data_IF_357552510322
#
_entry.id   IF_357552510322
#
_cell.length_a   1.000
_cell.length_b   1.000
_cell.length_c   1.000
_cell.angle_alpha   90.00
_cell.angle_beta   90.00
_cell.angle_gamma   90.00
#
_symmetry.space_group_name_H-M   'P 1'
#
loop_
_entity.id
_entity.type
_entity.pdbx_description
1 polymer ?
#
# COMPACT_ATOMS: atom_id res chain seq x y z
N UNK A 1 -14.69 34.13 -7.86
CA UNK A 1 -13.65 33.03 -7.94
C UNK A 1 -13.01 34.16 -8.51
N UNK A 2 -11.31 34.08 -8.31
CA UNK A 2 -10.54 34.98 -9.60
C UNK A 2 -10.74 34.12 -10.28
N UNK A 3 -10.31 34.54 -11.78
CA UNK A 3 -10.42 33.49 -12.96
C UNK A 3 -9.19 32.55 -12.75
N UNK A 4 -7.89 32.96 -12.23
CA UNK A 4 -6.85 32.12 -12.32
C UNK A 4 -7.16 30.92 -11.24
N UNK A 5 -8.05 30.51 -10.59
CA UNK A 5 -8.47 28.96 -10.23
C UNK A 5 -9.20 27.99 -10.82
N UNK A 6 -9.93 28.66 -11.97
CA UNK A 6 -10.33 27.32 -13.19
C UNK A 6 -9.69 26.81 -13.93
N UNK A 7 -8.18 26.89 -13.79
CA UNK A 7 -7.32 26.63 -14.93
C UNK A 7 -6.49 25.39 -14.46
N UNK A 8 -6.37 25.14 -12.96
CA UNK A 8 -5.90 24.76 -11.62
C UNK A 8 -6.18 23.38 -11.80
N UNK A 9 -6.05 22.23 -11.50
CA UNK A 9 -6.13 20.86 -11.56
C UNK A 9 -6.70 20.38 -9.96
N UNK A 10 -7.91 19.88 -9.18
CA UNK A 10 -7.77 19.83 -8.06
C UNK A 10 -7.65 17.93 -7.77
N UNK A 11 -6.85 17.42 -7.31
CA UNK A 11 -6.92 15.88 -7.23
C UNK A 11 -7.00 15.44 -5.44
N UNK A 12 -7.99 14.79 -5.38
CA UNK A 12 -8.41 13.98 -4.30
C UNK A 12 -7.51 12.56 -4.20
N UNK A 13 -6.79 12.18 -3.11
CA UNK A 13 -5.64 11.47 -2.67
C UNK A 13 -6.60 10.74 -0.96
N UNK A 14 -6.74 9.58 -1.18
CA UNK A 14 -7.46 8.77 -0.32
C UNK A 14 -6.60 7.50 -0.12
N UNK A 15 -6.14 7.08 1.21
CA UNK A 15 -5.57 5.66 2.08
C UNK A 15 -6.33 5.58 2.85
N UNK A 16 -6.50 4.15 2.60
CA UNK A 16 -6.80 3.36 3.85
C UNK A 16 -6.41 1.65 4.04
N UNK A 17 -5.60 1.39 5.16
CA UNK A 17 -4.93 0.17 5.80
C UNK A 17 -6.71 -0.57 6.06
N UNK A 18 -7.00 -1.77 5.42
CA UNK A 18 -8.03 -2.16 5.73
C UNK A 18 -7.71 -3.21 6.82
N UNK A 19 -6.50 -3.59 7.21
CA UNK A 19 -6.21 -4.52 8.46
C UNK A 19 -6.70 -6.10 7.91
N UNK A 20 -6.45 -6.42 6.66
CA UNK A 20 -7.01 -7.71 6.21
C UNK A 20 -8.59 -8.23 5.96
N UNK A 21 -9.48 -6.87 6.59
CA UNK A 21 -10.91 -6.88 6.78
C UNK A 21 -11.54 -6.72 5.26
N UNK A 22 -10.50 -6.44 3.73
CA UNK A 22 -11.52 -5.42 3.24
C UNK A 22 -12.58 -6.92 2.32
N UNK A 23 -12.79 -8.12 2.89
CA UNK A 23 -13.73 -9.03 2.23
C UNK A 23 -14.74 -8.73 3.32
N UNK A 24 -15.00 -8.55 4.49
CA UNK A 24 -16.39 -7.92 5.39
C UNK A 24 -16.44 -6.84 5.50
N UNK A 25 -15.44 -5.71 4.74
CA UNK A 25 -16.59 -4.65 3.74
C UNK A 25 -15.79 -3.42 4.56
N UNK A 26 -15.09 -2.42 3.64
CA UNK A 26 -15.31 -1.11 3.92
C UNK A 26 -17.08 -0.68 4.49
N UNK A 27 -17.14 0.05 5.44
CA UNK A 27 -18.28 0.22 5.88
C UNK A 27 -19.26 0.33 4.07
N UNK A 28 -20.20 0.29 4.68
CA UNK A 28 -21.33 0.19 3.21
C UNK A 28 -21.20 1.78 2.88
N UNK A 29 -21.15 2.80 3.62
CA UNK A 29 -21.15 4.02 3.32
C UNK A 29 -19.46 4.14 2.89
N UNK A 30 -18.93 4.53 1.16
CA UNK A 30 -17.67 5.36 1.49
C UNK A 30 -17.80 6.70 1.50
N UNK A 31 -18.93 7.41 1.91
CA UNK A 31 -19.29 8.75 1.20
C UNK A 31 -18.76 9.97 2.50
N UNK A 32 -18.85 9.34 3.80
CA UNK A 32 -17.81 10.07 4.81
C UNK A 32 -16.23 10.21 4.58
N UNK A 33 -15.99 9.16 3.76
CA UNK A 33 -14.52 9.29 3.03
C UNK A 33 -14.20 9.58 2.00
N UNK A 34 -14.94 9.70 0.85
CA UNK A 34 -14.74 10.13 -0.33
C UNK A 34 -15.27 11.10 -0.77
N UNK A 35 -16.26 11.67 -0.10
CA UNK A 35 -17.54 12.98 -0.30
C UNK A 35 -16.94 13.73 0.84
N UNK A 36 -16.07 14.15 1.24
CA UNK A 36 -15.34 15.12 1.96
C UNK A 36 -15.30 16.60 1.43
N UNK A 37 -15.20 16.73 0.08
CA UNK A 37 -15.62 17.65 -1.03
C UNK A 37 -16.40 18.51 -0.37
N UNK A 38 -18.04 17.93 -0.23
CA UNK A 38 -19.14 18.65 0.29
C UNK A 38 -19.17 20.00 1.29
N UNK A 39 -17.91 19.96 1.91
CA UNK A 39 -17.79 20.28 3.53
C UNK A 39 -16.51 21.31 2.96
N UNK A 40 -15.78 21.31 2.46
CA UNK A 40 -14.57 21.65 2.09
C UNK A 40 -14.79 22.44 0.78
N UNK A 41 -16.15 22.43 -0.44
CA UNK A 41 -15.93 23.48 -1.00
C UNK A 41 -16.71 24.60 -0.65
N UNK A 42 -17.65 24.59 0.72
CA UNK A 42 -18.08 25.31 1.24
C UNK A 42 -17.10 26.86 1.73
N UNK A 43 -16.02 26.33 1.88
CA UNK A 43 -15.02 27.09 2.57
C UNK A 43 -14.26 27.50 1.66
N UNK A 44 -13.66 26.58 0.34
CA UNK A 44 -12.71 27.17 -0.12
C UNK A 44 -13.59 28.40 -1.81
N UNK A 45 -14.57 27.55 -1.60
CA UNK A 45 -15.34 28.12 -3.36
C UNK A 45 -16.80 28.92 -2.71
N UNK A 46 -17.11 29.81 -3.35
CA UNK A 46 -18.82 30.20 -3.47
C UNK A 46 -19.67 29.35 -4.23
N UNK A 47 -18.81 28.60 -5.49
CA UNK A 47 -19.20 27.58 -6.10
C UNK A 47 -18.87 26.17 -5.51
N UNK A 48 -19.58 24.04 -5.42
CA UNK A 48 -18.49 23.54 -5.50
C UNK A 48 -18.24 22.57 -6.85
N UNK A 49 -17.05 22.50 -6.63
CA UNK A 49 -16.13 21.76 -7.23
C UNK A 49 -15.69 20.42 -7.18
N UNK A 50 -15.86 19.31 -7.99
CA UNK A 50 -15.60 18.06 -7.80
C UNK A 50 -14.04 17.83 -7.78
N UNK A 51 -13.23 16.87 -7.40
CA UNK A 51 -11.74 16.91 -7.91
C UNK A 51 -11.66 16.36 -9.27
N UNK A 52 -10.83 17.35 -10.03
CA UNK A 52 -10.46 16.32 -11.74
C UNK A 52 -10.07 15.03 -11.56
N UNK A 53 -9.46 14.57 -10.84
CA UNK A 53 -8.50 13.40 -10.30
C UNK A 53 -9.11 13.00 -8.51
N UNK A 54 -9.27 11.35 -9.03
CA UNK A 54 -9.40 10.63 -7.69
C UNK A 54 -8.36 9.41 -7.67
N UNK A 55 -7.70 9.28 -6.41
CA UNK A 55 -6.72 8.36 -6.35
C UNK A 55 -7.25 7.44 -5.28
N UNK A 56 -7.76 6.43 -4.99
CA UNK A 56 -7.62 5.71 -3.71
C UNK A 56 -6.73 4.85 -3.51
N UNK A 57 -6.16 4.42 -2.65
CA UNK A 57 -5.03 3.61 -2.00
C UNK A 57 -5.67 2.85 -0.78
N UNK A 58 -5.43 1.68 -0.97
CA UNK A 58 -5.86 -0.04 -0.08
C UNK A 58 -4.23 -0.58 0.18
N UNK A 59 -4.28 -0.42 1.63
CA UNK A 59 -3.33 -1.69 2.40
C UNK A 59 -3.60 -2.66 3.19
N UNK A 60 -3.34 -4.05 2.79
CA UNK A 60 -3.81 -5.10 3.70
C UNK A 60 -5.15 -5.16 3.07
N UNK A 61 -6.06 -5.00 2.09
CA UNK A 61 -6.92 -5.15 1.82
C UNK A 61 -7.48 -6.54 1.39
N UNK A 62 -6.99 -7.42 1.50
CA UNK A 62 -7.11 -8.72 1.20
C UNK A 62 -6.42 -9.77 2.04
N UNK A 63 -7.82 -10.76 2.45
CA UNK A 63 -6.71 -11.98 3.38
C UNK A 63 -5.90 -11.92 2.37
N UNK A 64 -4.78 -12.54 3.46
CA UNK A 64 -3.20 -13.21 3.07
C UNK A 64 -3.24 -14.04 1.83
N UNK A 65 -3.67 -14.85 1.82
CA UNK A 65 -3.93 -16.33 1.58
C UNK A 65 -4.50 -15.90 0.02
N UNK A 66 -5.61 -14.97 -0.77
CA UNK A 66 -6.19 -14.16 -1.41
C UNK A 66 -4.88 -13.53 -2.23
N UNK A 67 -4.54 -12.54 -1.26
CA UNK A 67 -3.56 -12.18 -1.92
C UNK A 67 -2.19 -12.60 -2.66
N UNK A 68 -1.90 -13.13 -1.53
CA UNK A 68 -0.49 -14.28 -2.68
C UNK A 68 -0.69 -14.94 -3.38
N UNK A 69 -2.24 -15.67 -3.37
CA UNK A 69 -2.55 -16.58 -4.33
C UNK A 69 -2.88 -16.00 -5.93
N UNK A 70 -3.41 -14.49 -5.86
CA UNK A 70 -3.81 -13.84 -6.91
C UNK A 70 -5.24 -13.39 -7.02
N UNK A 71 -6.09 -14.41 -6.41
CA UNK A 71 -7.35 -14.00 -6.38
C UNK A 71 -8.00 -12.71 -5.99
N UNK A 72 -7.43 -11.75 -6.51
CA UNK A 72 -7.92 -10.54 -5.99
C UNK A 72 -9.11 -9.80 -6.83
N UNK A 73 -9.04 -10.71 -8.24
CA UNK A 73 -10.02 -9.68 -9.45
C UNK A 73 -11.33 -9.36 -8.63
N UNK A 74 -11.82 -9.89 -7.99
CA UNK A 74 -13.41 -9.84 -7.68
C UNK A 74 -13.72 -8.57 -6.49
N UNK A 75 -12.92 -8.46 -5.79
CA UNK A 75 -12.38 -7.89 -4.68
C UNK A 75 -12.43 -6.13 -4.94
N UNK A 76 -11.13 -6.17 -6.57
CA UNK A 76 -10.81 -5.21 -6.39
C UNK A 76 -12.09 -4.59 -7.82
N UNK A 77 -12.83 -5.33 -8.56
CA UNK A 77 -13.93 -5.14 -9.56
C UNK A 77 -14.92 -4.24 -8.23
N UNK A 78 -15.61 -4.76 -7.40
CA UNK A 78 -16.15 -4.59 -6.30
C UNK A 78 -15.87 -3.37 -5.51
N UNK A 79 -14.72 -3.26 -5.54
CA UNK A 79 -14.23 -1.72 -5.13
C UNK A 79 -14.19 -0.58 -5.76
N UNK A 80 -14.08 -1.20 -7.25
CA UNK A 80 -13.85 0.12 -8.10
C UNK A 80 -15.61 0.46 -8.59
N UNK A 81 -16.26 -0.30 -8.64
CA UNK A 81 -17.85 -0.01 -8.89
C UNK A 81 -18.20 0.53 -7.52
N UNK A 82 -17.80 0.40 -6.70
CA UNK A 82 -18.45 1.25 -5.40
C UNK A 82 -17.94 2.35 -4.81
N UNK A 83 -16.59 2.47 -5.76
CA UNK A 83 -15.82 3.85 -5.27
C UNK A 83 -17.02 4.96 -6.43
N UNK A 84 -16.89 4.29 -7.64
CA UNK A 84 -17.27 4.80 -8.85
C UNK A 84 -18.81 5.59 -8.57
N UNK A 85 -19.46 4.55 -7.97
CA UNK A 85 -20.76 5.20 -7.42
C UNK A 85 -21.08 5.97 -6.72
N UNK A 86 -19.88 6.39 -5.47
CA UNK A 86 -19.81 7.09 -4.31
C UNK A 86 -19.95 8.67 -4.87
N UNK A 87 -18.34 8.61 -5.78
CA UNK A 87 -17.86 10.07 -6.25
C UNK A 87 -18.97 10.53 -7.04
N UNK A 88 -19.53 9.73 -7.77
CA UNK A 88 -20.69 10.40 -9.00
C UNK A 88 -22.08 10.99 -8.32
N UNK A 89 -22.33 9.76 -7.43
CA UNK A 89 -24.00 10.29 -6.95
C UNK A 89 -23.13 11.35 -5.42
N UNK A 90 -22.31 11.71 -5.06
CA UNK A 90 -21.76 12.61 -4.42
C UNK A 90 -21.16 13.75 -4.66
N UNK A 91 -20.95 13.81 -6.11
CA UNK A 91 -20.55 14.96 -7.31
C UNK A 91 -21.28 16.57 -7.53
N UNK A 92 -20.84 17.60 -6.29
CA UNK A 92 -21.66 18.90 -7.01
C UNK A 92 -22.42 18.89 -7.86
N UNK A 93 -21.86 18.55 -8.98
CA UNK A 93 -22.70 19.08 -10.52
C UNK A 93 -23.15 18.15 -11.15
N UNK A 94 -23.16 16.81 -10.60
CA UNK A 94 -22.81 15.38 -11.31
C UNK A 94 -22.06 15.00 -12.11
N UNK A 95 -20.73 15.49 -11.74
CA UNK A 95 -20.02 15.20 -12.56
C UNK A 95 -19.47 13.37 -13.02
N UNK A 96 -19.33 12.94 -14.05
CA UNK A 96 -18.50 11.74 -14.11
C UNK A 96 -17.46 11.56 -14.31
N UNK A 97 -17.10 10.26 -14.01
CA UNK A 97 -15.55 9.75 -14.27
C UNK A 97 -15.30 8.44 -14.75
N UNK A 98 -14.24 8.25 -14.72
CA UNK A 98 -13.75 7.44 -15.58
C UNK A 98 -12.74 6.70 -14.95
N UNK A 99 -12.65 5.30 -15.30
CA UNK A 99 -11.49 4.42 -14.50
C UNK A 99 -10.03 4.65 -14.90
N UNK A 100 -8.90 5.63 -14.97
CA UNK A 100 -8.06 5.29 -15.48
C UNK A 100 -7.06 4.33 -15.48
N UNK A 101 -6.85 3.58 -14.36
CA UNK A 101 -6.11 2.40 -14.24
C UNK A 101 -6.19 1.73 -12.52
N UNK A 102 -6.29 1.04 -12.75
CA UNK A 102 -6.25 -0.11 -11.18
C UNK A 102 -5.42 -1.32 -11.06
N UNK A 103 -4.93 -0.73 -9.85
CA UNK A 103 -3.44 -1.86 -10.32
C UNK A 103 -3.49 -2.59 -8.58
N UNK A 104 -3.28 -4.01 -8.26
CA UNK A 104 -3.18 -4.93 -7.08
C UNK A 104 -2.01 -5.79 -7.09
N UNK A 105 -0.52 -5.72 -5.71
CA UNK A 105 0.34 -6.23 -5.70
C UNK A 105 -0.37 -7.66 -4.42
N UNK A 106 -0.91 -7.94 -3.92
CA UNK A 106 -0.91 -9.00 -2.43
C UNK A 106 -2.42 -8.09 -2.04
N UNK A 107 -1.74 -7.16 -0.90
CA UNK A 107 -2.66 -6.39 -0.26
C UNK A 107 -2.65 -5.20 -0.57
N UNK A 108 -1.67 -4.44 -1.29
CA UNK A 108 -2.24 -3.47 -1.61
C UNK A 108 -2.57 -2.66 -2.89
N UNK A 109 -3.45 -2.04 -3.32
CA UNK A 109 -4.02 -1.55 -4.33
C UNK A 109 -4.05 -0.28 -4.88
N UNK A 110 -4.33 0.31 -5.83
CA UNK A 110 -4.30 1.38 -6.40
C UNK A 110 -5.49 1.78 -7.13
N UNK A 111 -6.37 2.82 -7.38
CA UNK A 111 -7.68 2.87 -8.13
C UNK A 111 -6.98 4.96 -8.54
N UNK A 112 -7.24 4.61 -9.62
CA UNK A 112 -7.28 6.38 -9.99
C UNK A 112 -8.04 6.33 -11.34
N UNK A 113 -8.88 7.77 -10.59
CA UNK A 113 -10.12 7.86 -11.60
C UNK A 113 -10.21 9.89 -12.27
N UNK A 114 -10.09 9.51 -13.14
CA UNK A 114 -10.24 11.29 -13.77
C UNK A 114 -11.44 11.44 -13.96
N UNK A 115 -12.26 12.58 -14.10
CA UNK A 115 -13.21 13.21 -14.42
C UNK A 115 -13.17 13.06 -16.28
N UNK A 116 -14.54 12.87 -16.36
CA UNK A 116 -15.05 12.84 -17.66
C UNK A 116 -14.48 13.87 -18.49
N UNK A 117 -15.38 15.29 -18.08
CA UNK A 117 -15.14 16.08 -19.20
C UNK A 117 -13.76 16.64 -18.91
N UNK A 118 -13.03 16.11 -18.64
CA UNK A 118 -11.20 16.47 -18.06
C UNK A 118 -10.59 15.96 -18.53
N UNK A 119 -10.10 15.61 -17.48
CA UNK A 119 -8.64 14.58 -17.30
C UNK A 119 -8.88 13.05 -17.98
N UNK A 120 -10.06 12.41 -17.56
CA UNK A 120 -10.24 11.05 -18.34
C UNK A 120 -10.51 11.33 -19.53
N UNK A 121 -11.05 12.81 -20.76
CA UNK A 121 -11.07 12.47 -21.87
C UNK A 121 -9.56 13.00 -22.75
N UNK A 122 -8.72 13.59 -21.90
CA UNK A 122 -7.60 14.08 -22.48
C UNK A 122 -6.38 12.93 -22.49
N UNK A 123 -6.33 12.04 -21.29
CA UNK A 123 -5.44 11.50 -20.60
C UNK A 123 -4.93 10.33 -22.05
N UNK A 124 -3.52 10.71 -21.83
CA UNK A 124 -3.18 9.05 -22.47
C UNK A 124 -1.44 8.84 -21.94
N UNK A 125 -1.14 7.38 -22.27
CA UNK A 125 0.39 6.90 -22.26
C UNK A 125 0.22 6.22 -20.43
N UNK A 126 -0.57 5.40 -20.30
CA UNK A 126 -1.68 5.26 -18.80
C UNK A 126 -0.74 3.57 -18.98
N UNK A 127 0.12 3.79 -17.56
CA UNK A 127 1.08 2.94 -17.18
C UNK A 127 0.92 2.55 -15.85
N UNK A 128 1.15 1.19 -15.40
CA UNK A 128 1.03 0.48 -14.06
C UNK A 128 2.11 -0.11 -13.63
N UNK A 129 2.49 -0.13 -12.53
CA UNK A 129 3.99 -0.33 -11.76
C UNK A 129 4.06 -1.28 -10.58
N UNK A 130 4.68 -2.08 -10.21
CA UNK A 130 4.40 -2.50 -8.94
C UNK A 130 6.10 -3.23 -8.26
N UNK A 131 6.26 -2.84 -7.34
CA UNK A 131 6.88 -3.99 -6.98
C UNK A 131 6.95 -4.61 -5.28
N UNK A 132 7.84 -5.26 -4.55
CA UNK A 132 7.48 -5.89 -3.62
C UNK A 132 8.91 -5.59 -2.24
N UNK A 133 8.93 -5.29 -1.71
CA UNK A 133 10.16 -5.05 -0.62
C UNK A 133 9.73 -6.19 0.70
N UNK A 134 9.01 -6.86 1.02
CA UNK A 134 9.17 -7.75 1.85
C UNK A 134 9.87 -8.82 1.87
N UNK A 135 10.22 -9.92 2.49
CA UNK A 135 11.70 -10.83 2.69
C UNK A 135 11.44 -11.15 1.84
N UNK A 136 12.75 -11.03 1.02
CA UNK A 136 12.40 -11.89 -0.52
C UNK A 136 11.28 -11.42 -1.44
N UNK A 137 11.26 -9.97 -1.70
CA UNK A 137 10.83 -9.19 -2.13
C UNK A 137 9.26 -9.52 -2.28
N UNK A 138 8.58 -10.28 -1.42
CA UNK A 138 7.51 -10.55 -1.07
C UNK A 138 6.57 -9.78 -1.40
N UNK A 139 5.34 -9.73 -2.08
CA UNK A 139 4.03 -8.35 -2.34
C UNK A 139 3.17 -8.13 -1.38
N UNK A 140 3.54 -8.70 0.12
CA UNK A 140 2.60 -8.01 0.94
C UNK A 140 3.27 -6.25 1.81
N UNK A 141 4.58 -6.37 1.37
CA UNK A 141 4.84 -4.78 1.92
C UNK A 141 5.73 -4.36 0.14
N UNK A 142 5.34 -2.92 0.25
CA UNK A 142 5.95 -2.62 -1.06
C UNK A 142 5.30 -1.80 -1.62
N UNK A 143 4.92 -1.10 -3.44
CA UNK A 143 4.40 -0.50 -3.51
C UNK A 143 3.88 -0.82 -4.79
N UNK A 144 2.36 -0.14 -5.61
CA UNK A 144 1.71 -0.06 -6.56
C UNK A 144 1.87 1.28 -7.24
N UNK A 145 2.38 1.82 -8.44
CA UNK A 145 2.33 2.85 -9.20
C UNK A 145 1.25 3.01 -9.94
N UNK A 146 0.65 4.03 -10.28
CA UNK A 146 -0.23 4.21 -11.82
C UNK A 146 0.51 5.71 -12.28
N UNK A 147 0.68 6.00 -13.19
CA UNK A 147 1.75 6.38 -14.47
C UNK A 147 0.74 7.10 -15.38
N UNK A 148 0.16 8.50 -15.86
CA UNK A 148 -0.67 8.90 -16.93
C UNK A 148 -0.26 10.24 -17.24
N UNK A 149 -0.41 10.41 -18.81
CA UNK A 149 0.70 12.00 -19.25
C UNK A 149 -1.00 12.77 -19.43
N UNK A 150 -1.24 13.47 -18.90
CA UNK A 150 -1.71 14.43 -19.64
C UNK A 150 -1.25 16.03 -20.37
N UNK A 151 -1.95 15.56 -21.89
CA UNK A 151 -0.94 16.08 -22.80
C UNK A 151 -1.64 17.99 -22.88
N UNK A 152 -1.16 19.03 -23.11
CA UNK A 152 -1.01 20.13 -22.73
C UNK A 152 -2.26 20.88 -24.03
N UNK A 153 -3.31 21.88 -23.70
CA UNK A 153 -4.03 21.85 -25.16
C UNK A 153 -3.94 23.16 -26.06
N UNK A 154 -2.39 23.21 -26.04
CA UNK A 154 -1.62 23.79 -26.90
C UNK A 154 -0.60 23.17 -27.77
N UNK A 155 -0.94 21.69 -27.76
CA UNK A 155 -0.84 20.84 -28.67
C UNK A 155 0.57 19.88 -28.05
N UNK A 156 1.03 20.82 -27.13
CA UNK A 156 2.35 20.03 -26.54
C UNK A 156 2.48 18.97 -25.68
N UNK A 157 4.22 18.28 -25.26
CA UNK A 157 3.86 17.06 -24.92
C UNK A 157 2.93 17.12 -23.20
N UNK A 158 2.29 18.00 -23.03
CA UNK A 158 2.32 17.90 -21.20
C UNK A 158 2.74 18.07 -19.89
N UNK A 159 1.54 17.22 -19.32
CA UNK A 159 2.41 17.12 -17.83
C UNK A 159 2.02 15.31 -17.32
N UNK A 160 2.97 14.65 -16.74
CA UNK A 160 2.85 13.26 -16.06
C UNK A 160 2.59 13.34 -14.92
N UNK A 161 1.30 12.41 -14.80
CA UNK A 161 1.06 12.15 -13.28
C UNK A 161 1.63 11.25 -12.73
N UNK A 162 2.42 10.78 -11.48
CA UNK A 162 2.59 9.61 -10.57
C UNK A 162 2.10 9.49 -9.76
N UNK A 163 0.59 8.37 -9.42
CA UNK A 163 0.40 7.73 -8.00
C UNK A 163 0.94 7.16 -7.99
N UNK A 164 1.52 6.71 -6.17
CA UNK A 164 2.44 5.82 -6.23
C UNK A 164 1.67 5.43 -4.31
N UNK A 165 1.02 4.13 -4.30
CA UNK A 165 0.84 3.76 -2.92
C UNK A 165 1.50 2.77 -2.55
N UNK A 166 2.10 2.73 -1.15
CA UNK A 166 2.74 1.83 -0.33
C UNK A 166 2.31 1.37 0.84
N UNK A 167 3.06 -0.03 0.88
CA UNK A 167 2.89 -0.48 2.52
C UNK A 167 4.19 -0.65 3.18
N UNK A 168 4.85 -0.14 3.80
CA UNK A 168 6.10 -0.10 4.25
C UNK A 168 6.23 -1.17 5.40
N UNK A 169 7.37 -1.23 5.93
CA UNK A 169 8.08 -2.17 7.65
C UNK A 169 7.24 -1.69 8.44
N UNK A 170 6.73 -2.66 9.15
CA UNK A 170 5.82 -2.29 10.41
C UNK A 170 6.45 -2.25 11.59
N UNK A 171 6.26 -1.87 12.85
CA UNK A 171 7.00 -2.16 14.12
C UNK A 171 7.66 -0.52 14.31
N UNK A 172 7.56 -0.14 15.63
CA UNK A 172 8.69 0.79 15.60
C UNK A 172 10.18 1.10 15.34
N UNK A 173 10.52 -0.13 15.84
CA UNK A 173 11.94 0.14 16.13
C UNK A 173 12.71 -0.79 14.77
N UNK A 174 11.76 -0.99 13.52
CA UNK A 174 11.88 -1.24 12.36
C UNK A 174 12.26 0.63 11.14
N UNK A 175 12.43 1.11 11.89
CA UNK A 175 13.04 2.99 11.23
C UNK A 175 14.08 2.55 9.84
N UNK A 176 14.65 1.55 10.07
CA UNK A 176 16.24 1.41 8.98
C UNK A 176 15.09 0.23 8.08
N UNK A 177 14.53 -0.41 7.86
CA UNK A 177 14.35 -1.19 7.18
C UNK A 177 13.01 -0.20 6.11
N UNK A 178 11.95 0.47 6.89
CA UNK A 178 11.01 1.35 5.74
C UNK A 178 12.05 2.39 5.30
N UNK A 179 12.95 2.86 5.85
CA UNK A 179 14.00 3.57 4.95
C UNK A 179 14.70 2.77 3.71
N UNK A 180 14.97 1.74 4.10
CA UNK A 180 15.24 0.43 2.74
C UNK A 180 14.32 0.54 1.99
N UNK A 181 12.97 0.10 3.09
CA UNK A 181 11.79 0.10 1.53
C UNK A 181 11.68 0.85 0.72
N UNK A 182 11.73 2.39 0.95
CA UNK A 182 11.51 3.76 0.43
C UNK A 182 12.51 3.45 -0.43
N UNK A 183 13.90 3.42 -0.46
CA UNK A 183 14.78 3.59 -1.32
C UNK A 183 14.39 2.39 -2.28
N UNK A 184 14.42 0.95 -2.09
CA UNK A 184 14.26 0.12 -2.98
C UNK A 184 13.29 -0.20 -3.79
N UNK A 185 11.67 1.01 -3.18
CA UNK A 185 10.92 1.07 -4.11
C UNK A 185 10.89 2.72 -4.97
N UNK A 186 11.70 3.59 -4.67
CA UNK A 186 12.52 4.18 -5.58
C UNK A 186 13.07 3.55 -7.25
N UNK A 187 14.12 2.64 -6.65
CA UNK A 187 15.15 2.24 -7.50
C UNK A 187 14.24 0.84 -8.37
N UNK A 188 13.27 0.32 -7.60
CA UNK A 188 12.38 -1.28 -8.55
C UNK A 188 11.23 -0.98 -8.87
N UNK A 189 10.14 0.57 -8.23
CA UNK A 189 9.22 0.79 -9.22
C UNK A 189 9.96 1.34 -10.31
N UNK A 190 9.41 1.00 -11.26
CA UNK A 190 10.57 1.26 -12.47
C UNK A 190 9.45 1.52 -13.64
N UNK A 191 9.21 2.83 -14.67
CA UNK A 191 8.09 2.90 -15.67
C UNK A 191 8.87 3.19 -16.98
N UNK A 192 7.98 2.48 -17.92
CA UNK A 192 9.21 3.06 -19.12
C UNK A 192 9.29 4.81 -19.18
N UNK A 193 10.19 4.53 -20.40
CA UNK A 193 10.87 6.79 -20.49
C UNK A 193 9.62 7.17 -21.00
N UNK A 194 10.20 8.13 -20.61
CA UNK A 194 9.04 9.85 -20.81
C UNK A 194 9.44 9.60 -22.27
N UNK A 195 8.03 10.55 -22.82
CA UNK A 195 8.14 10.30 -24.31
C UNK A 195 8.92 11.77 -24.65
N UNK A 196 9.16 11.71 -26.21
CA UNK A 196 10.03 12.73 -26.23
C UNK A 196 11.58 13.36 -25.85
N UNK A 197 11.83 11.89 -24.68
CA UNK A 197 13.36 11.28 -24.57
C UNK A 197 14.09 10.52 -25.79
N UNK A 198 15.21 10.78 -25.48
CA UNK A 198 16.23 9.77 -26.79
C UNK A 198 16.56 8.48 -25.81
N UNK A 199 16.03 8.62 -24.31
CA UNK A 199 16.74 7.24 -23.97
C UNK A 199 15.69 5.84 -23.84
N UNK A 200 16.08 4.76 -24.32
CA UNK A 200 15.25 3.93 -23.96
C UNK A 200 15.15 3.30 -22.30
N UNK A 201 16.03 3.49 -21.60
CA UNK A 201 16.05 3.34 -20.19
C UNK A 201 14.58 3.24 -19.33
N UNK A 202 14.32 2.40 -18.66
CA UNK A 202 13.28 2.67 -17.46
C UNK A 202 13.56 3.80 -16.56
N UNK A 203 12.73 4.66 -16.41
CA UNK A 203 12.72 6.31 -15.39
C UNK A 203 12.09 5.63 -13.97
N UNK A 204 12.48 6.09 -13.11
CA UNK A 204 11.90 6.05 -11.50
C UNK A 204 10.65 6.33 -11.16
N UNK A 205 9.96 6.97 -10.09
CA UNK A 205 9.17 7.41 -9.94
C UNK A 205 9.13 8.83 -10.31
N UNK A 206 10.34 9.50 -9.64
CA UNK A 206 10.87 10.90 -9.78
C UNK A 206 10.47 11.72 -10.91
N UNK A 207 10.83 10.96 -12.20
CA UNK A 207 10.80 11.22 -13.45
C UNK A 207 8.86 11.72 -14.05
N UNK A 208 9.16 12.70 -13.46
CA UNK A 208 7.29 12.95 -13.50
C UNK A 208 7.30 14.24 -13.24
N UNK A 209 5.97 15.26 -13.71
CA UNK A 209 5.60 16.14 -13.67
C UNK A 209 4.86 16.86 -12.28
N UNK A 210 4.02 15.69 -12.02
CA UNK A 210 3.94 15.52 -10.37
C UNK A 210 3.43 14.53 -9.95
N UNK A 211 3.95 14.29 -8.61
CA UNK A 211 4.60 12.98 -8.04
C UNK A 211 3.69 13.05 -6.75
N UNK A 212 2.64 11.59 -6.42
CA UNK A 212 2.05 11.98 -5.48
C UNK A 212 2.53 10.36 -4.80
N UNK A 213 2.75 10.12 -3.45
CA UNK A 213 3.20 9.00 -2.61
C UNK A 213 2.48 9.00 -1.80
N UNK A 214 1.73 7.65 -1.14
CA UNK A 214 0.74 7.48 0.10
C UNK A 214 0.74 6.33 0.47
N UNK A 215 0.34 6.18 1.10
CA UNK A 215 -0.58 4.33 2.23
C UNK A 215 0.17 4.49 3.20
N UNK A 216 -0.37 3.16 3.85
CA UNK A 216 0.60 3.11 5.55
C UNK A 216 1.70 2.86 5.26
N UNK A 217 2.44 4.25 5.43
CA UNK A 217 3.70 4.24 5.34
C UNK A 217 4.73 3.82 6.83
N UNK A 218 3.77 3.21 7.42
CA UNK A 218 4.35 2.88 8.88
C UNK A 218 5.74 3.33 10.01
N UNK A 219 5.61 4.40 9.78
CA UNK A 219 6.57 5.33 10.62
C UNK A 219 5.29 5.63 11.98
N UNK A 220 6.78 5.71 12.79
CA UNK A 220 6.10 6.09 14.51
C UNK A 220 6.21 7.30 14.94
N UNK A 221 5.19 7.61 16.23
CA UNK A 221 6.08 8.54 16.68
C UNK A 221 6.63 7.66 18.12
N UNK A 222 8.26 8.56 17.49
CA UNK A 222 9.42 7.51 18.88
C UNK A 222 9.59 8.66 19.88
N UNK A 223 9.06 8.39 20.97
CA UNK A 223 9.68 9.55 21.87
C UNK A 223 11.06 8.80 22.49
N UNK A 224 11.50 10.11 23.31
CA UNK A 224 12.85 9.75 24.20
C UNK A 224 12.54 8.72 25.47
N UNK A 225 13.47 7.88 25.60
CA UNK A 225 13.35 7.69 27.31
C UNK A 225 12.97 8.54 28.20
N UNK A 226 13.36 9.87 28.26
CA UNK A 226 13.58 10.67 28.98
C UNK A 226 12.37 11.44 28.99
N UNK A 227 10.94 11.13 28.09
CA UNK A 227 9.95 11.88 27.57
C UNK A 227 8.94 11.84 28.69
N UNK A 228 7.99 12.49 29.15
CA UNK A 228 6.99 11.57 29.96
C UNK A 228 6.13 11.26 29.65
N UNK A 229 5.59 11.43 28.24
CA UNK A 229 4.75 10.02 27.51
C UNK A 229 4.95 9.40 26.93
N UNK A 230 6.70 8.99 27.55
CA UNK A 230 7.14 7.67 26.97
C UNK A 230 7.02 6.63 27.69
N UNK A 231 6.62 5.09 26.99
CA UNK A 231 6.12 3.85 28.33
C UNK A 231 4.93 3.80 28.41
N UNK A 232 4.84 2.25 28.52
CA UNK A 232 3.28 1.96 28.80
C UNK A 232 2.32 2.53 29.99
N UNK A 233 3.02 3.09 30.69
CA UNK A 233 2.43 3.28 32.32
C UNK A 233 1.64 4.99 31.12
N UNK A 234 2.26 5.29 30.58
CA UNK A 234 1.97 7.03 29.63
C UNK A 234 1.03 7.02 29.45
N UNK A 235 0.71 5.62 28.26
CA UNK A 235 -0.27 5.70 27.16
C UNK A 235 -1.77 6.22 27.54
N UNK A 236 -2.25 6.45 28.22
CA UNK A 236 -3.81 7.31 28.55
C UNK A 236 -3.36 8.77 28.62
N UNK A 237 -2.11 9.38 28.92
CA UNK A 237 -1.76 10.58 28.86
C UNK A 237 -0.95 10.77 27.56
N UNK A 238 -0.57 9.96 26.80
CA UNK A 238 0.24 9.98 25.81
C UNK A 238 -1.38 10.48 24.82
N UNK A 239 -2.59 9.39 24.96
CA UNK A 239 -3.63 9.44 24.11
C UNK A 239 -4.35 10.81 24.68
N UNK A 240 -4.46 11.40 25.49
CA UNK A 240 -4.97 12.37 26.14
C UNK A 240 -4.27 13.51 25.16
N UNK A 241 -2.89 13.39 25.59
CA UNK A 241 -2.08 14.47 24.60
C UNK A 241 -2.77 15.00 23.14
N UNK A 242 -3.66 13.91 22.76
CA UNK A 242 -3.85 13.70 21.19
C UNK A 242 -5.07 15.04 20.96
N UNK A 243 -5.80 15.00 21.89
CA UNK A 243 -6.87 16.04 21.88
C UNK A 243 -6.51 17.23 21.45
N UNK A 244 -5.75 17.86 22.34
CA UNK A 244 -5.14 19.55 21.50
C UNK A 244 -4.24 19.63 20.37
N UNK A 245 -4.41 20.45 19.57
CA UNK A 245 -3.48 20.66 18.62
C UNK A 245 -1.97 21.22 19.00
N UNK A 246 -2.11 21.48 20.12
CA UNK A 246 -0.54 22.16 20.65
C UNK A 246 0.30 20.90 21.25
N UNK A 247 -0.58 19.88 21.99
CA UNK A 247 0.27 18.34 21.96
C UNK A 247 0.47 17.96 20.96
N UNK A 248 -0.13 17.73 19.95
CA UNK A 248 -0.41 16.75 19.06
C UNK A 248 0.97 17.78 17.80
N UNK A 249 0.90 19.36 17.73
CA UNK A 249 2.14 19.64 17.03
C UNK A 249 3.58 19.82 18.13
N UNK A 250 3.55 19.61 19.42
CA UNK A 250 4.49 19.18 19.78
C UNK A 250 5.27 17.71 19.92
N UNK A 251 3.75 16.82 19.67
CA UNK A 251 4.21 15.30 19.31
C UNK A 251 4.86 15.20 17.77
N UNK A 252 4.36 16.07 17.06
CA UNK A 252 5.21 15.62 15.55
C UNK A 252 6.19 15.54 15.19
N UNK A 253 7.34 16.38 16.28
CA UNK A 253 8.50 16.36 15.90
C UNK A 253 9.60 14.98 16.46
N UNK A 254 8.52 14.24 17.17
CA UNK A 254 8.87 13.08 17.39
C UNK A 254 8.53 12.02 16.49
N UNK A 255 7.98 12.56 15.06
CA UNK A 255 7.33 11.43 13.77
C UNK A 255 8.57 11.39 13.61
N UNK A 256 8.86 9.94 13.26
CA UNK A 256 10.00 8.90 12.41
C UNK A 256 10.06 10.05 11.14
N UNK A 257 8.73 9.70 10.19
CA UNK A 257 8.72 10.26 9.08
C UNK A 257 9.61 11.87 8.74
N UNK A 258 8.57 12.66 9.74
CA UNK A 258 9.21 13.87 9.89
C UNK A 258 10.57 13.91 9.61
N UNK A 259 11.18 13.74 10.72
CA UNK A 259 12.44 13.78 10.96
C UNK A 259 13.41 12.82 10.22
N UNK A 260 13.11 12.18 9.42
CA UNK A 260 13.88 11.21 8.30
C UNK A 260 13.91 12.20 6.64
N UNK A 261 12.74 12.68 6.74
CA UNK A 261 12.66 13.47 5.61
C UNK A 261 13.46 14.93 5.63
N UNK A 262 13.27 15.41 7.09
CA UNK A 262 13.78 16.56 7.21
C UNK A 262 15.16 16.28 7.02
N UNK A 263 16.30 15.58 7.45
CA UNK A 263 17.11 14.91 7.08
C UNK A 263 18.20 14.79 6.18
N UNK A 264 16.64 14.69 5.07
CA UNK A 264 16.91 14.22 3.48
C UNK A 264 17.46 13.01 3.45
N UNK A 265 16.85 11.66 4.26
CA UNK A 265 17.53 10.37 4.69
C UNK A 265 16.64 9.54 3.51
N UNK A 266 15.21 10.26 3.55
CA UNK A 266 13.79 9.59 2.88
C UNK A 266 13.07 10.29 2.18
N UNK A 267 12.65 10.16 1.22
CA UNK A 267 11.15 11.07 0.66
C UNK A 267 12.03 12.35 0.25
N UNK A 268 13.31 12.21 -0.42
CA UNK A 268 13.82 13.99 -0.81
C UNK A 268 12.96 14.36 -1.87
N UNK A 269 12.88 15.90 -1.81
CA UNK A 269 11.96 16.67 -2.60
C UNK A 269 10.60 16.52 -2.55
N UNK A 270 9.97 15.91 -1.26
CA UNK A 270 8.81 15.59 -1.25
C UNK A 270 7.92 16.47 0.06
N UNK A 271 6.98 16.34 0.16
CA UNK A 271 6.24 17.52 0.70
C UNK A 271 4.99 17.23 1.48
N UNK A 272 4.50 17.61 2.64
CA UNK A 272 3.29 17.33 3.03
C UNK A 272 2.64 18.12 3.67
N UNK A 273 1.62 17.65 3.73
CA UNK A 273 -0.06 18.96 4.37
C UNK A 273 0.76 18.55 5.84
N UNK A 274 -0.22 19.30 6.89
CA UNK A 274 0.21 19.42 8.18
C UNK A 274 -0.87 17.88 9.23
N UNK A 275 -0.16 16.90 8.82
CA UNK A 275 -0.64 15.85 9.37
C UNK A 275 -1.41 15.59 10.84
N UNK A 276 -0.41 16.37 11.69
CA UNK A 276 -0.51 16.50 13.45
C UNK A 276 -1.87 17.45 13.30
N UNK A 277 -2.78 18.25 12.28
CA UNK A 277 -3.82 18.79 12.81
C UNK A 277 -4.89 17.41 12.80
N UNK A 278 -5.00 16.06 12.62
CA UNK A 278 -5.67 15.17 13.17
C UNK A 278 -4.65 14.67 14.10
N UNK A 279 -5.57 13.91 14.39
CA UNK A 279 -5.09 12.24 15.64
C UNK A 279 -4.21 10.84 14.83
N UNK A 280 -3.97 10.78 15.46
CA UNK A 280 -3.40 9.41 15.21
C UNK A 280 -3.86 8.41 14.43
N UNK A 281 -3.47 8.02 12.97
CA UNK A 281 -4.45 7.05 12.75
C UNK A 281 -4.30 5.66 13.08
N UNK A 282 -3.68 5.45 13.85
CA UNK A 282 -3.38 4.21 14.06
C UNK A 282 -2.16 3.74 15.87
N UNK A 283 -2.78 2.77 16.50
CA UNK A 283 -3.58 1.63 16.61
C UNK A 283 -5.14 1.67 16.98
N UNK A 284 -6.00 2.04 16.45
CA UNK A 284 -6.89 1.89 17.08
C UNK A 284 -7.77 0.40 17.61
N UNK A 285 -8.68 0.69 18.51
CA UNK A 285 -9.38 -0.47 18.75
C UNK A 285 -10.14 -0.66 17.92
N UNK A 286 -10.97 -2.01 17.61
CA UNK A 286 -11.84 -2.53 16.43
C UNK A 286 -13.17 -2.60 16.98
N UNK A 287 -13.69 -1.78 16.15
CA UNK A 287 -15.54 -1.03 16.61
C UNK A 287 -15.39 0.12 17.34
N UNK A 288 -14.66 0.69 17.65
CA UNK A 288 -14.46 2.10 18.14
C UNK A 288 -13.77 3.26 17.62
N UNK A 289 -14.30 4.70 17.66
CA UNK A 289 -14.13 5.78 17.08
C UNK A 289 -12.89 6.23 17.62
N UNK A 290 -12.96 6.52 18.80
CA UNK A 290 -11.91 6.96 19.29
C UNK A 290 -10.96 6.32 19.95
N UNK A 291 -10.54 5.22 20.44
CA UNK A 291 -10.04 4.38 21.75
C UNK A 291 -9.27 3.43 20.78
N UNK A 292 -7.81 3.99 21.27
CA UNK A 292 -6.26 3.49 21.05
C UNK A 292 -6.23 2.09 21.61
N UNK A 293 -5.43 1.31 21.20
CA UNK A 293 -5.00 -0.10 21.70
C UNK A 293 -3.78 0.27 23.03
N UNK A 294 -3.96 -0.22 24.02
CA UNK A 294 -2.51 0.08 24.94
C UNK A 294 -1.97 -0.74 24.70
N UNK A 295 -1.50 -1.47 23.93
CA UNK A 295 -0.32 -1.93 23.66
C UNK A 295 0.63 -1.54 22.72
N UNK A 296 0.60 -0.47 22.03
CA UNK A 296 1.03 0.52 21.05
C UNK A 296 0.89 1.79 21.23
N UNK A 297 1.74 2.56 20.82
CA UNK A 297 2.01 3.77 20.50
C UNK A 297 1.07 4.45 19.22
N UNK A 298 -0.14 5.23 19.64
CA UNK A 298 -0.81 5.81 18.66
C UNK A 298 0.74 6.84 17.65
N UNK A 299 0.07 6.33 16.29
CA UNK A 299 1.13 7.20 15.48
C UNK A 299 0.54 7.62 13.97
N UNK A 300 0.99 8.68 13.69
CA UNK A 300 0.59 8.52 12.30
C UNK A 300 1.03 7.76 11.11
N UNK A 301 0.56 6.49 10.35
CA UNK A 301 1.47 5.75 9.76
C UNK A 301 0.88 6.25 8.41
N UNK A 302 -0.48 6.25 7.95
CA UNK A 302 -1.18 6.52 7.07
C UNK A 302 -0.83 7.78 6.44
N UNK A 303 0.02 7.87 5.62
CA UNK A 303 0.58 9.71 5.25
C UNK A 303 0.14 9.97 2.90
N UNK A 304 0.60 11.26 3.41
CA UNK A 304 0.05 11.49 1.49
C UNK A 304 1.68 12.62 1.50
N UNK A 305 2.34 12.44 0.70
CA UNK A 305 3.48 12.87 0.10
C UNK A 305 2.83 13.66 -1.48
N UNK A 306 3.75 14.68 -1.55
CA UNK A 306 3.52 15.11 -2.96
C UNK A 306 4.60 16.08 -3.01
N UNK A 307 4.73 16.14 -4.73
CA UNK A 307 5.74 17.03 -5.39
C UNK A 307 5.19 17.60 -6.51
N UNK A 308 5.89 18.92 -7.15
CA UNK A 308 5.66 19.47 -8.13
C UNK A 308 6.36 19.92 -8.87
N UNK A 309 6.52 19.60 -10.40
CA UNK A 309 8.23 19.97 -10.88
C UNK A 309 8.09 21.77 -11.24
N UNK A 310 7.18 22.53 -10.46
CA UNK A 310 7.30 23.78 -10.76
C UNK A 310 7.99 23.47 -8.86
N UNK A 311 7.80 23.02 -8.01
CA UNK A 311 8.69 23.15 -6.39
C UNK A 311 10.48 23.26 -6.80
N UNK A 312 10.85 24.33 -6.08
CA UNK A 312 12.28 24.42 -6.14
C UNK A 312 12.59 23.97 -5.18
N UNK A 313 14.01 22.86 -5.25
CA UNK A 313 14.87 22.24 -4.29
C UNK A 313 15.79 23.18 -3.24
N UNK A 314 15.68 24.39 -3.26
CA UNK A 314 16.06 25.38 -2.72
C UNK A 314 15.21 25.86 -1.37
N UNK A 315 13.89 24.92 -1.77
CA UNK A 315 12.83 25.10 -0.76
C UNK A 315 12.50 24.48 -0.42
N UNK A 316 12.57 23.15 0.52
CA UNK A 316 12.34 21.67 0.59
C UNK A 316 11.10 22.22 1.38
N UNK A 317 10.59 23.20 2.12
CA UNK A 317 9.49 22.95 2.66
C UNK A 317 8.38 23.83 2.33
N UNK A 318 8.48 24.45 1.34
CA UNK A 318 7.68 24.64 0.45
C UNK A 318 6.89 23.87 -1.01
N UNK A 319 5.43 24.43 -1.09
CA UNK A 319 5.55 23.26 -2.41
C UNK A 319 4.34 24.59 -3.09
N UNK A 320 4.52 24.40 -4.44
CA UNK A 320 3.04 25.22 -5.50
C UNK A 320 1.90 24.33 -5.43
N UNK A 321 1.96 22.83 -4.48
CA UNK A 321 0.53 22.50 -4.75
C UNK A 321 0.15 22.96 -3.29
N UNK A 322 -1.03 23.11 -3.44
CA UNK A 322 -1.79 24.42 -1.99
C UNK A 322 -2.37 22.82 -1.55
N UNK A 323 -2.42 21.96 -0.28
CA UNK A 323 -2.82 21.21 0.49
C UNK A 323 -4.25 22.15 0.78
N UNK A 324 -5.34 21.88 0.40
CA UNK A 324 -6.46 22.84 0.78
C UNK A 324 -7.69 21.44 2.25
N UNK A 325 -7.29 20.53 1.84
CA UNK A 325 -7.68 19.43 3.05
C UNK A 325 -6.26 18.56 3.03
N UNK A 326 -6.40 18.08 4.65
CA UNK A 326 -5.12 17.04 4.92
C UNK A 326 -6.37 16.42 6.37
N UNK A 327 -6.82 15.46 6.07
CA UNK A 327 -7.61 14.83 7.78
C UNK A 327 -7.51 13.35 7.65
N UNK A 328 -7.64 12.54 8.96
CA UNK A 328 -8.38 11.09 8.95
C UNK A 328 -10.13 11.26 9.23
N UNK A 329 -10.52 10.29 8.78
CA UNK A 329 -12.03 9.85 8.88
C UNK A 329 -12.05 8.68 10.57
N UNK A 330 -12.35 9.30 11.27
CA UNK A 330 -12.49 8.84 12.92
C UNK A 330 -13.96 7.92 12.70
N UNK A 331 -15.13 7.72 12.26
CA UNK A 331 -16.29 7.09 12.00
C UNK A 331 -16.23 5.89 11.29
N UNK A 332 -15.04 5.53 11.01
CA UNK A 332 -14.62 3.98 10.50
C UNK A 332 -13.66 3.20 11.30
N UNK A 333 -14.63 1.99 11.71
CA UNK A 333 -14.08 0.81 12.98
C UNK A 333 -13.96 -0.06 12.75
N UNK A 334 -13.94 -0.29 11.63
CA UNK A 334 -13.30 -1.82 10.78
C UNK A 334 -12.26 -2.61 10.74
N UNK A 335 -11.14 -1.56 10.96
CA UNK A 335 -9.99 -1.20 10.71
C UNK A 335 -9.60 -1.01 12.07
N UNK A 336 -8.21 -1.27 12.86
CA UNK A 336 -7.11 -0.79 13.95
C UNK A 336 -6.48 1.39 13.10
N UNK A 337 -7.20 0.80 11.59
CA UNK A 337 -5.79 1.98 11.03
C UNK A 337 -7.98 2.84 10.72
N UNK A 338 -7.57 4.31 10.58
CA UNK A 338 -8.68 5.44 10.34
C UNK A 338 -8.21 5.53 8.95
N UNK A 339 -9.08 5.73 7.75
CA UNK A 339 -8.76 6.36 6.67
C UNK A 339 -7.98 7.88 6.81
N UNK A 340 -7.49 8.21 5.61
CA UNK A 340 -7.49 9.49 5.55
C UNK A 340 -7.82 9.80 4.00
N UNK A 341 -7.90 11.27 4.00
CA UNK A 341 -7.88 11.74 2.92
C UNK A 341 -7.24 13.68 2.56
N UNK A 342 -6.60 13.85 1.66
CA UNK A 342 -6.08 15.00 1.13
C UNK A 342 -6.82 15.59 -0.28
N UNK A 343 -6.77 16.59 -0.57
CA UNK A 343 -7.40 17.43 -1.47
C UNK A 343 -6.26 18.61 -2.22
N UNK A 344 -6.12 18.56 -2.67
CA UNK A 344 -4.53 19.08 -3.24
C UNK A 344 -4.88 19.79 -4.72
N UNK A 345 -4.54 21.40 -4.55
CA UNK A 345 -4.91 22.15 -5.91
C UNK A 345 -3.66 22.12 -6.54
N UNK A 346 -2.96 21.88 -7.60
CA UNK A 346 -2.19 21.90 -8.61
C UNK A 346 -1.99 23.38 -8.83
N UNK A 347 -0.32 23.11 -9.18
CA UNK A 347 -0.16 24.98 -10.30
C UNK A 347 -0.75 24.78 -10.88
N UNK A 348 -0.88 25.78 -11.95
CA UNK A 348 -1.54 25.94 -13.63
C UNK A 348 -0.50 25.38 -14.29
N UNK A 349 -1.04 24.62 -15.21
CA UNK A 349 -0.30 23.57 -16.04
C UNK A 349 0.79 24.71 -16.79
N UNK A 350 1.77 23.83 -17.31
CA UNK A 350 3.06 24.65 -17.52
C UNK A 350 2.68 24.88 -19.33
N UNK A 351 3.38 26.05 -19.94
CA UNK A 351 3.13 26.48 -21.35
C UNK A 351 3.78 24.79 -22.16
N UNK A 352 3.43 24.35 -22.89
CA UNK A 352 4.29 23.21 -23.23
C UNK A 352 5.13 23.16 -24.94
N UNK A 353 6.07 23.22 -25.49
CA UNK A 353 6.34 22.84 -27.19
C UNK A 353 6.12 21.78 -27.55
N UNK A 354 5.55 21.34 -28.54
CA UNK A 354 5.36 19.80 -29.13
C UNK A 354 6.76 18.88 -29.31
N UNK A 355 7.73 19.32 -29.18
CA UNK A 355 9.22 18.90 -29.47
C UNK A 355 10.22 18.59 -28.24
N UNK A 356 9.56 19.51 -26.98
CA UNK A 356 10.10 19.40 -25.68
C UNK A 356 9.43 18.32 -24.98
N UNK A 357 10.49 17.24 -23.72
CA UNK A 357 10.18 16.28 -23.16
C UNK A 357 9.24 16.84 -22.20
N UNK A 358 8.45 16.20 -21.36
CA UNK A 358 7.38 16.62 -20.16
C UNK A 358 8.56 17.34 -18.83
N UNK A 359 7.77 18.20 -18.41
CA UNK A 359 8.64 19.25 -16.97
C UNK A 359 8.78 17.58 -15.90
N UNK A 360 10.14 17.56 -15.46
CA UNK A 360 10.24 16.96 -14.61
C UNK A 360 10.41 17.64 -13.07
N UNK A 361 10.45 16.62 -11.84
CA UNK A 361 11.19 17.11 -10.90
C UNK A 361 12.12 17.21 -10.72
N UNK A 362 12.10 19.09 -9.60
CA UNK A 362 13.88 19.54 -9.67
C UNK A 362 14.16 18.84 -8.06
N UNK A 363 14.97 17.95 -8.68
CA UNK A 363 15.98 17.29 -6.74
C UNK A 363 16.71 18.18 -6.75
N UNK A 364 17.69 17.94 -5.29
CA UNK A 364 18.93 18.42 -4.72
C UNK A 364 19.66 17.97 -5.54
N UNK A 365 20.93 18.71 -5.88
CA UNK A 365 22.39 17.72 -6.97
C UNK A 365 22.91 16.80 -6.19
N UNK A 366 22.35 16.74 -4.68
CA UNK A 366 22.81 15.79 -4.09
C UNK A 366 21.94 14.14 -3.70
N UNK A 367 20.81 14.52 -4.38
CA UNK A 367 19.72 13.27 -4.68
C UNK A 367 19.66 12.56 -6.10
N UNK A 368 20.21 11.97 -7.22
CA UNK A 368 20.08 11.25 -7.89
C UNK A 368 19.02 9.92 -7.88
N UNK A 369 18.07 9.67 -8.22
CA UNK A 369 17.42 8.49 -7.89
C UNK A 369 17.67 7.63 -8.93
N UNK A 370 18.35 6.36 -8.84
CA UNK A 370 19.02 5.35 -9.94
C UNK A 370 18.00 4.40 -9.88
N UNK A 371 17.71 3.92 -11.36
CA UNK A 371 17.10 2.52 -11.71
C UNK A 371 18.06 1.43 -10.87
N UNK A 372 17.59 0.57 -10.52
CA UNK A 372 18.15 -0.62 -10.05
C UNK A 372 18.02 -1.82 -11.34
N UNK A 373 18.95 -2.20 -11.80
CA UNK A 373 19.47 -3.42 -12.54
C UNK A 373 18.81 -4.97 -12.93
N UNK A 374 18.83 -4.92 -11.50
CA UNK A 374 17.93 -5.97 -10.65
C UNK A 374 16.48 -5.70 -10.62
N UNK A 375 15.90 -4.81 -10.83
CA UNK A 375 14.33 -4.35 -10.94
C UNK A 375 13.62 -5.70 -11.24
N UNK A 376 13.40 -5.81 -12.42
CA UNK A 376 12.91 -7.03 -12.67
C UNK A 376 12.63 -8.40 -12.38
N UNK A 377 14.09 -9.16 -12.10
CA UNK A 377 14.27 -10.21 -11.86
C UNK A 377 14.07 -10.65 -10.06
N UNK A 378 14.43 -9.11 -9.25
CA UNK A 378 13.61 -9.40 -7.93
C UNK A 378 12.36 -9.30 -8.06
N UNK A 379 11.46 -8.16 -8.54
CA UNK A 379 10.40 -8.27 -8.96
C UNK A 379 8.97 -9.30 -9.42
N UNK A 380 10.04 -10.52 -9.98
CA UNK A 380 9.41 -11.51 -10.45
C UNK A 380 9.64 -12.69 -9.51
N UNK A 381 11.05 -12.81 -9.23
CA UNK A 381 10.93 -13.76 -7.62
C UNK A 381 10.09 -13.82 -6.70
N UNK A 382 10.14 -12.13 -5.96
CA UNK A 382 9.00 -12.16 -5.29
C UNK A 382 7.60 -12.67 -5.80
N UNK A 383 7.50 -12.70 -6.80
CA UNK A 383 5.70 -12.75 -7.33
C UNK A 383 5.62 -14.65 -6.98
N UNK A 384 6.75 -14.80 -7.93
CA UNK A 384 6.74 -16.13 -7.69
C UNK A 384 6.88 -17.35 -6.04
N UNK A 385 7.16 -16.33 -5.30
CA UNK A 385 7.03 -16.80 -4.10
C UNK A 385 5.76 -16.51 -3.64
N UNK A 386 5.28 -15.48 -3.11
CA UNK A 386 3.94 -14.75 -3.15
C UNK A 386 3.24 -16.23 -3.88
N UNK A 387 3.34 -16.73 -5.06
CA UNK A 387 2.26 -17.25 -5.48
C UNK A 387 2.09 -18.99 -4.58
N UNK A 388 3.21 -18.95 -4.99
CA UNK A 388 3.57 -20.62 -3.88
C UNK A 388 3.22 -20.41 -2.29
N UNK A 389 3.47 -19.68 -2.35
CA UNK A 389 2.85 -19.41 -0.61
C UNK A 389 1.36 -19.11 -0.21
N UNK A 390 0.84 -18.65 -1.41
CA UNK A 390 -0.62 -18.36 -1.42
C UNK A 390 -1.59 -19.90 -1.73
N UNK A 391 -0.74 -20.09 -3.04
CA UNK A 391 -1.34 -21.43 -3.22
C UNK A 391 -1.46 -22.68 -2.37
N UNK A 392 -0.56 -22.79 -1.82
CA UNK A 392 0.21 -23.77 -0.42
C UNK A 392 -0.68 -23.52 0.79
N UNK A 393 -0.84 -22.34 1.03
CA UNK A 393 -1.86 -21.81 2.25
C UNK A 393 -3.29 -22.31 1.84
N UNK A 394 -3.79 -21.68 -0.01
CA UNK A 394 -4.94 -22.24 -0.26
C UNK A 394 -5.07 -23.84 0.37
N UNK A 395 -4.88 -24.81 -0.47
CA UNK A 395 -4.66 -26.12 -0.34
C UNK A 395 -4.96 -26.47 0.98
N UNK A 396 -3.99 -26.22 1.85
CA UNK A 396 -4.09 -26.59 3.21
C UNK A 396 -5.62 -25.96 3.70
N UNK A 397 -6.24 -24.65 3.62
CA UNK A 397 -7.56 -24.69 3.63
C UNK A 397 -8.22 -25.31 3.34
N UNK A 398 -8.53 -25.73 1.95
CA UNK A 398 -9.15 -26.36 1.24
C UNK A 398 -9.28 -28.42 2.23
N UNK A 399 -7.92 -28.90 2.33
CA UNK A 399 -7.78 -30.25 2.97
C UNK A 399 -8.53 -30.12 4.26
N UNK A 400 -8.15 -29.23 5.15
CA UNK A 400 -9.11 -28.17 6.38
C UNK A 400 -10.64 -28.03 6.37
N UNK A 401 -11.46 -28.16 4.82
CA UNK A 401 -12.56 -28.31 5.44
C UNK A 401 -13.02 -26.79 5.54
N UNK A 402 -12.01 -25.63 4.65
CA UNK A 402 -12.48 -24.27 4.89
C UNK A 402 -11.35 -23.79 5.88
N UNK A 403 -10.68 -24.86 7.17
CA UNK A 403 -9.95 -24.24 8.19
C UNK A 403 -8.42 -24.85 7.87
N UNK A 404 -7.55 -23.45 7.89
CA UNK A 404 -6.41 -23.70 7.81
C UNK A 404 -5.19 -24.96 8.96
N UNK A 405 -5.53 -24.53 9.88
CA UNK A 405 -5.54 -25.17 11.28
C UNK A 405 -5.69 -26.76 10.93
N UNK A 406 -7.29 -26.82 10.89
CA UNK A 406 -7.67 -28.59 10.76
C UNK A 406 -6.63 -29.04 9.76
N UNK A 407 -6.65 -28.26 8.38
CA UNK A 407 -5.80 -28.52 7.06
C UNK A 407 -4.14 -28.76 7.50
N UNK A 408 -3.33 -27.94 8.04
CA UNK A 408 -1.92 -28.80 9.05
C UNK A 408 -2.21 -29.66 9.65
N UNK A 409 -2.93 -29.81 10.42
CA UNK A 409 -3.46 -31.23 10.79
C UNK A 409 -3.49 -32.23 10.62
N UNK A 410 -4.15 -32.10 9.43
CA UNK A 410 -4.57 -33.27 8.79
C UNK A 410 -3.39 -33.91 7.69
N UNK A 411 -2.57 -32.77 7.05
CA UNK A 411 -1.29 -32.78 6.42
C UNK A 411 -0.13 -33.62 7.42
N UNK A 412 0.16 -32.65 8.59
CA UNK A 412 0.86 -33.08 9.29
C UNK A 412 0.55 -34.78 10.14
N UNK A 413 -0.73 -34.83 10.52
CA UNK A 413 -1.09 -36.32 10.87
C UNK A 413 -1.33 -37.52 9.80
N UNK A 414 -1.26 -36.84 8.52
CA UNK A 414 -1.50 -38.00 7.29
C UNK A 414 0.21 -38.08 7.22
N UNK A 415 1.08 -37.46 7.20
CA UNK A 415 2.52 -37.62 7.16
C UNK A 415 3.13 -38.58 8.08
N UNK A 416 2.62 -37.86 9.35
CA UNK A 416 3.08 -39.17 10.67
C UNK A 416 2.18 -40.21 10.49
N UNK A 417 1.38 -40.35 10.00
CA UNK A 417 0.67 -41.91 9.54
C UNK A 417 1.64 -42.72 8.39
N UNK A 418 1.88 -41.80 7.41
CA UNK A 418 2.65 -41.81 6.28
C UNK A 418 4.12 -42.84 6.63
N UNK A 419 4.77 -42.01 7.57
CA UNK A 419 5.98 -42.33 8.04
C UNK A 419 5.64 -43.15 9.09
N UNK A 420 5.00 -43.51 9.79
CA UNK A 420 4.87 -44.53 10.75
C UNK A 420 4.32 -45.74 9.83
N UNK A 421 3.56 -45.71 8.77
CA UNK A 421 3.37 -47.17 7.55
C UNK A 421 4.57 -47.32 7.31
N UNK A 422 5.38 -46.55 6.56
CA UNK A 422 6.26 -47.05 5.81
C UNK A 422 7.18 -47.64 6.86
N UNK A 423 7.62 -46.99 7.78
CA UNK A 423 8.63 -47.58 9.07
C UNK A 423 8.04 -49.01 9.59
N UNK A 424 6.78 -49.53 9.91
CA UNK A 424 5.71 -50.50 9.78
C UNK A 424 5.85 -51.67 8.81
N UNK A 425 6.07 -51.03 7.64
CA UNK A 425 5.97 -51.65 6.43
C UNK A 425 7.82 -52.47 6.21
N UNK A 426 8.76 -51.25 6.44
CA UNK A 426 10.26 -51.62 6.46
C UNK A 426 10.62 -52.97 7.51
N UNK A 427 9.57 -53.16 8.64
CA UNK A 427 9.57 -53.41 9.79
C UNK A 427 8.48 -55.29 9.82
N UNK A 428 8.05 -55.20 8.53
CA UNK A 428 7.29 -55.97 8.01
C UNK A 428 7.92 -57.24 8.15
N UNK A 429 7.56 -58.34 9.16
CA UNK A 429 8.73 -59.51 9.93
C UNK A 429 8.30 -60.12 8.46
N UNK A 430 10.32 -60.78 8.31
CA UNK A 430 10.55 -61.81 7.78
C UNK A 430 10.67 -62.64 8.98
N UNK A 431 9.91 -63.02 9.46
CA UNK A 431 9.65 -64.44 9.67
C UNK A 431 10.02 -64.89 9.50
N UNK A 432 11.66 -65.98 9.50
CA UNK A 432 11.94 -67.21 9.12
C UNK A 432 10.75 -67.95 9.51
N UNK A 433 9.93 -69.21 8.66
CA UNK A 433 9.68 -69.71 9.01
C UNK A 433 10.93 -70.83 9.10
N UNK A 434 11.35 -70.85 9.97
CA UNK A 434 12.81 -71.54 10.81
C UNK A 434 11.69 -73.45 10.89
N UNK A 435 11.27 -73.80 10.41
CA UNK A 435 10.51 -75.16 10.36
C UNK A 435 10.92 -75.47 11.42
N UNK A 436 10.74 -75.33 12.70
CA UNK A 436 10.50 -76.83 14.03
C UNK A 436 10.05 -77.94 13.78
N UNK A 437 9.25 -77.83 12.52
CA UNK A 437 8.12 -79.21 11.80
C UNK A 437 8.65 -79.82 10.49
N UNK A 438 10.34 -79.56 9.96
CA UNK A 438 10.63 -80.01 8.88
C UNK A 438 11.72 -80.40 9.62
N UNK A 439 12.51 -80.06 10.51
CA UNK A 439 13.35 -80.68 11.30
C UNK A 439 12.83 -82.02 12.48
N UNK A 440 11.30 -81.92 12.72
CA UNK A 440 10.86 -82.99 13.07
C UNK A 440 10.86 -84.01 12.53
N UNK A 441 10.14 -83.74 11.30
CA UNK A 441 10.36 -84.79 9.96
C UNK A 441 11.34 -85.41 9.79
N UNK A 442 12.52 -84.54 9.88
CA UNK A 442 13.52 -85.10 9.22
C UNK A 442 14.12 -86.03 9.91
N UNK A 443 14.14 -86.14 11.16
CA UNK A 443 14.63 -86.25 12.28
C UNK A 443 13.55 -88.14 12.96
N UNK A 444 12.32 -87.90 12.23
CA UNK A 444 11.53 -89.10 12.37
C UNK A 444 11.85 -89.78 11.39
N UNK A 445 12.27 -89.36 10.44
CA UNK A 445 12.36 -90.59 8.84
C UNK A 445 13.77 -90.79 9.03
N UNK A 446 14.48 -90.73 9.48
CA UNK A 446 16.52 -90.99 9.66
C UNK A 446 16.26 -92.23 11.34
N UNK A 447 15.08 -92.12 11.25
CA UNK A 447 14.95 -92.92 12.72
C UNK A 447 13.98 -94.85 12.51
N UNK A 448 13.33 -94.70 11.13
CA UNK A 448 12.96 -95.84 10.75
C UNK A 448 13.29 -96.45 9.70
N UNK A 449 14.21 -95.61 8.76
CA UNK A 449 15.36 -96.70 7.93
C UNK A 449 16.36 -97.26 8.22
N UNK A 450 17.05 -97.37 9.46
CA UNK A 450 18.05 -97.24 9.38
C UNK A 450 18.36 -98.89 10.06
#
# INVERSE_FOLDING_TARGET
>A
MSIQNQDRLLVQIASYNTNLQGIFGLPQDLVDWLSPTLQVSNFLSREPRAPDIVAVGFQELLPLHLGFSGLSKRVINNRDALILSQIEAHAPNKEKYILIAKIVNVGVALLVYGRDDGVGRKLCDVQTQWTGSGPLYLGNKGAVGVRFRVPADDGGTGEVFTFVCAHLTAHEHKLSSRIADYHHIVRTLLFPPLPSTASTDPTTMYSTSHLFFFGDLNFRVSLPPSHPLQGLKNRAEFVKALDSDADRQSLKEYDQLLVERTKGSAFVGLREGEFWRFKCTYKHQLGEVEKYSPLRAPSWTDRVLYATHTDSPETPTSSNIKNLLYTSIPSYTTSDHKPIISLLLLPAPAPSTPTAPPPTLRLPPSYTPTPDPLATPKRYLGRVLDRVLGIAWLLTIIVGAGSAVLGLGAILGGSLFYAFWRWWRARAFVIPIESAHAKMLEGYLKSRFA
#
